data_IF_053819063947
#
_entry.id   IF_053819063947
#
_cell.length_a   1.000
_cell.length_b   1.000
_cell.length_c   1.000
_cell.angle_alpha   90.00
_cell.angle_beta   90.00
_cell.angle_gamma   90.00
#
_symmetry.space_group_name_H-M   'P 1'
#
loop_
_entity.id
_entity.type
_entity.pdbx_description
1 polymer ?
#
# COMPACT_ATOMS: atom_id res chain seq x y z
N UNK A 1 -3.91 16.37 -46.92
CA UNK A 1 -5.03 15.13 -46.14
C UNK A 1 -4.15 13.97 -46.50
N UNK A 2 -2.91 13.88 -46.38
CA UNK A 2 -2.10 12.32 -46.30
C UNK A 2 -0.84 12.84 -45.42
N UNK A 3 -1.20 13.33 -44.33
CA UNK A 3 0.08 13.25 -43.23
C UNK A 3 -0.18 12.81 -41.77
N UNK A 4 -1.20 11.74 -41.90
CA UNK A 4 -1.54 11.32 -40.54
C UNK A 4 -1.69 9.68 -40.49
N UNK A 5 -0.59 8.62 -41.47
CA UNK A 5 -0.99 7.17 -41.21
C UNK A 5 0.58 6.69 -40.74
N UNK A 6 1.49 7.55 -40.72
CA UNK A 6 3.06 6.94 -40.30
C UNK A 6 3.44 7.48 -38.83
N UNK A 7 2.49 7.63 -38.09
CA UNK A 7 2.86 7.88 -36.60
C UNK A 7 2.51 7.59 -35.58
N UNK A 8 1.98 6.08 -35.78
CA UNK A 8 1.52 5.45 -34.57
C UNK A 8 2.23 4.04 -34.34
N UNK A 9 3.29 3.84 -34.86
CA UNK A 9 4.37 2.72 -34.78
C UNK A 9 5.21 2.78 -33.57
N UNK A 10 5.31 4.00 -32.77
CA UNK A 10 6.30 3.92 -32.04
C UNK A 10 5.82 4.30 -30.43
N UNK A 11 4.44 3.62 -30.27
CA UNK A 11 3.86 3.94 -28.81
C UNK A 11 3.91 2.50 -28.42
N UNK A 12 4.76 1.48 -29.15
CA UNK A 12 4.20 -0.16 -28.22
C UNK A 12 6.15 -0.55 -27.24
N UNK A 13 6.49 0.73 -27.02
CA UNK A 13 7.73 0.16 -25.93
C UNK A 13 7.62 1.19 -24.82
N UNK A 14 6.07 1.24 -24.17
CA UNK A 14 5.98 2.11 -22.40
C UNK A 14 6.38 1.27 -21.52
N UNK A 15 7.85 0.67 -21.11
CA UNK A 15 7.97 0.57 -19.98
C UNK A 15 6.88 -1.21 -19.40
N UNK A 16 7.97 -1.91 -19.62
CA UNK A 16 7.85 -2.75 -18.56
C UNK A 16 8.92 -2.29 -17.08
N UNK A 17 7.96 -1.60 -16.84
CA UNK A 17 8.52 -1.66 -15.45
C UNK A 17 7.74 -2.27 -14.70
N UNK A 18 8.91 -3.21 -14.22
CA UNK A 18 8.44 -4.27 -12.96
C UNK A 18 8.07 -3.76 -11.94
N UNK A 19 6.44 -2.83 -12.00
CA UNK A 19 6.24 -2.66 -10.68
C UNK A 19 6.18 -3.63 -9.73
N UNK A 20 6.04 -3.88 -8.51
CA UNK A 20 6.27 -4.37 -7.18
C UNK A 20 4.43 -4.95 -7.54
N UNK A 21 4.66 -6.13 -7.53
CA UNK A 21 3.46 -6.66 -6.92
C UNK A 21 2.64 -5.64 -6.14
N UNK A 22 1.26 -5.18 -6.77
CA UNK A 22 0.48 -4.10 -5.85
C UNK A 22 0.01 -5.21 -4.78
N UNK A 23 -0.39 -5.92 -4.62
CA UNK A 23 -1.06 -7.10 -3.46
C UNK A 23 0.28 -7.26 -2.58
N UNK A 24 1.38 -7.76 -2.81
CA UNK A 24 2.35 -8.17 -1.79
C UNK A 24 2.66 -6.24 -1.29
N UNK A 25 2.71 -5.47 -1.91
CA UNK A 25 3.19 -4.01 -1.76
C UNK A 25 1.86 -3.46 -0.41
N UNK A 26 1.00 -3.39 -0.38
CA UNK A 26 -0.13 -3.03 0.40
C UNK A 26 -0.61 -4.55 1.22
N UNK A 27 -0.21 -5.62 1.02
CA UNK A 27 0.19 -6.57 2.05
C UNK A 27 1.54 -6.42 3.28
N UNK A 28 2.40 -6.01 2.44
CA UNK A 28 3.47 -5.46 3.17
C UNK A 28 3.30 -4.39 4.79
N UNK A 29 2.76 -3.33 3.71
CA UNK A 29 2.20 -2.41 4.75
C UNK A 29 1.21 -2.91 5.39
N UNK A 30 0.27 -3.50 5.17
CA UNK A 30 -0.25 -3.58 6.61
C UNK A 30 0.00 -5.14 7.45
N UNK A 31 1.00 -5.64 6.98
CA UNK A 31 1.68 -6.58 8.05
C UNK A 31 2.52 -5.41 9.15
N UNK A 32 3.49 -4.63 8.54
CA UNK A 32 4.04 -3.59 9.49
C UNK A 32 3.32 -2.72 10.46
N UNK A 33 1.70 -2.28 9.64
CA UNK A 33 0.90 -1.83 10.51
C UNK A 33 0.45 -2.40 11.45
N UNK A 34 -0.06 -4.31 11.65
CA UNK A 34 -0.18 -4.49 12.51
C UNK A 34 0.74 -5.12 13.33
N UNK A 35 2.01 -4.96 12.78
CA UNK A 35 3.04 -5.06 14.04
C UNK A 35 2.77 -4.02 14.92
N UNK A 36 3.19 -2.64 14.41
CA UNK A 36 2.94 -1.46 15.66
C UNK A 36 2.04 -1.42 15.92
N UNK A 37 0.61 -1.79 15.58
CA UNK A 37 -0.76 -1.87 16.52
C UNK A 37 -0.56 -2.76 17.68
N UNK A 38 0.38 -4.29 17.60
CA UNK A 38 0.10 -5.05 18.06
C UNK A 38 1.11 -4.93 19.31
N UNK A 39 2.29 -4.06 18.82
CA UNK A 39 2.99 -3.06 20.33
C UNK A 39 2.53 -2.30 21.30
N UNK A 40 1.66 -1.20 20.32
CA UNK A 40 0.86 -0.62 20.97
C UNK A 40 -0.47 -1.27 22.03
N UNK A 41 -0.79 -2.22 21.61
CA UNK A 41 -2.21 -2.97 21.91
C UNK A 41 -1.61 -3.68 23.38
N UNK A 42 -0.53 -4.03 23.24
CA UNK A 42 0.53 -4.80 24.56
C UNK A 42 0.01 -4.07 25.74
N UNK A 43 0.47 -2.43 25.28
CA UNK A 43 0.66 -1.55 26.65
C UNK A 43 -0.83 -0.79 26.70
N UNK A 44 -1.74 -0.55 25.84
CA UNK A 44 -3.25 -0.20 26.28
C UNK A 44 -3.69 -1.49 27.39
N UNK A 45 -3.25 -2.96 26.79
CA UNK A 45 -4.23 -3.71 27.52
C UNK A 45 -3.12 -3.98 29.09
N UNK A 46 -2.47 -3.29 29.46
CA UNK A 46 -1.09 -3.48 30.92
C UNK A 46 -0.35 -4.51 30.32
N UNK A 47 -0.25 -5.53 29.53
CA UNK A 47 0.71 -6.79 29.08
C UNK A 47 2.29 -5.87 29.23
N UNK A 48 2.72 -4.44 29.02
CA UNK A 48 3.86 -3.88 28.84
C UNK A 48 3.22 -2.58 29.59
N UNK A 49 4.80 -2.06 30.11
CA UNK A 49 4.52 -0.99 30.94
C UNK A 49 4.21 -0.30 30.01
N UNK A 50 4.08 1.39 30.23
CA UNK A 50 3.63 2.43 29.75
C UNK A 50 4.91 3.13 29.84
N UNK A 51 5.54 3.59 28.70
CA UNK A 51 6.92 4.73 28.48
C UNK A 51 6.33 5.51 27.30
N UNK A 52 6.53 6.66 27.75
CA UNK A 52 5.33 7.87 27.20
C UNK A 52 6.53 8.08 25.47
N UNK A 53 8.04 7.74 26.02
CA UNK A 53 8.68 8.05 24.56
C UNK A 53 8.42 7.25 23.59
N UNK A 54 8.42 5.99 24.39
CA UNK A 54 8.33 4.71 23.60
C UNK A 54 6.59 4.37 22.36
N UNK A 55 5.86 4.88 23.31
CA UNK A 55 4.87 4.86 22.44
C UNK A 55 4.29 5.81 21.51
N UNK A 56 5.19 6.98 21.95
CA UNK A 56 4.98 8.35 20.73
C UNK A 56 5.68 7.75 19.54
N UNK A 57 6.49 7.35 19.37
CA UNK A 57 7.55 6.48 18.68
C UNK A 57 6.45 5.85 18.08
N UNK A 58 5.79 5.19 18.43
CA UNK A 58 5.12 3.97 17.87
C UNK A 58 3.81 4.64 17.13
N UNK A 59 3.67 5.61 17.74
CA UNK A 59 2.27 5.98 17.25
C UNK A 59 2.49 6.75 15.82
N UNK A 60 3.38 7.80 15.79
CA UNK A 60 4.28 8.08 14.50
C UNK A 60 5.23 7.27 13.25
N UNK A 61 5.69 6.26 13.91
CA UNK A 61 5.48 5.00 12.72
C UNK A 61 4.08 4.54 12.50
N UNK A 62 3.47 4.41 13.45
CA UNK A 62 1.58 4.30 12.47
C UNK A 62 1.14 4.92 11.80
N UNK A 63 1.38 6.16 12.14
CA UNK A 63 0.78 7.46 11.56
C UNK A 63 1.93 7.67 10.00
N UNK A 64 3.08 7.52 10.43
CA UNK A 64 3.70 7.27 8.85
C UNK A 64 3.28 5.98 8.08
N UNK A 65 3.31 4.80 8.33
CA UNK A 65 2.76 3.62 7.63
C UNK A 65 1.23 3.93 6.77
N UNK A 66 0.32 4.82 7.71
CA UNK A 66 -1.04 5.54 7.41
C UNK A 66 -1.08 6.47 6.14
N UNK A 67 0.00 7.44 6.13
CA UNK A 67 0.41 8.25 5.29
C UNK A 67 0.71 7.64 4.07
N UNK A 68 1.86 6.63 4.21
CA UNK A 68 2.29 5.97 2.77
C UNK A 68 1.09 4.94 2.13
N UNK A 69 0.45 4.48 2.95
CA UNK A 69 -0.51 3.75 2.40
C UNK A 69 -2.09 4.52 1.32
N UNK A 70 -2.23 5.87 2.03
CA UNK A 70 -3.10 6.72 1.79
C UNK A 70 -2.40 7.65 0.35
N UNK A 71 -1.18 7.98 0.21
CA UNK A 71 -0.69 8.37 -0.57
C UNK A 71 -0.35 7.78 -2.12
N UNK A 72 -0.63 6.21 -1.49
CA UNK A 72 0.05 4.88 -2.77
C UNK A 72 -1.55 4.44 -3.08
N UNK A 73 -2.67 4.96 -2.32
CA UNK A 73 -3.95 4.36 -2.30
C UNK A 73 -4.32 3.61 -3.99
N UNK A 74 -4.25 4.85 -4.90
CA UNK A 74 -4.33 3.82 -6.65
C UNK A 74 -3.51 3.40 -7.21
N UNK A 75 -1.81 3.25 -6.62
CA UNK A 75 -0.83 2.11 -6.77
C UNK A 75 -1.04 0.60 -5.81
N UNK A 76 -1.72 0.84 -5.01
CA UNK A 76 -1.67 -0.41 -3.83
C UNK A 76 -3.35 -0.84 -4.75
N UNK A 77 -3.67 -0.61 -5.36
CA UNK A 77 -5.45 -0.99 -5.64
C UNK A 77 -5.54 -0.58 -7.08
N UNK A 78 -4.45 -1.20 -8.07
CA UNK A 78 -5.02 -0.31 -9.23
C UNK A 78 -6.17 -1.97 -9.97
N UNK A 79 -7.03 -1.40 -10.48
CA UNK A 79 -7.78 -2.40 -11.38
C UNK A 79 -7.16 -3.38 -12.17
N UNK A 80 -7.77 -4.77 -11.83
CA UNK A 80 -7.13 -5.54 -12.31
C UNK A 80 -6.60 -6.39 -11.20
N UNK A 81 -5.89 -5.89 -9.91
CA UNK A 81 -6.03 -6.35 -8.86
C UNK A 81 -6.74 -6.74 -7.60
N UNK A 82 -7.81 -6.65 -8.07
CA UNK A 82 -8.98 -7.80 -7.38
C UNK A 82 -8.96 -9.00 -6.79
N UNK A 83 -8.63 -9.62 -7.99
CA UNK A 83 -8.30 -11.53 -7.86
C UNK A 83 -6.63 -11.52 -7.20
N UNK A 84 -6.66 -13.11 -7.05
CA UNK A 84 -5.02 -13.74 -7.00
C UNK A 84 -5.30 -14.07 -5.52
N UNK A 85 -3.62 -13.66 -4.70
CA UNK A 85 -3.88 -13.48 -3.35
C UNK A 85 -3.85 -12.27 -2.50
N UNK A 86 -5.16 -12.40 -2.23
CA UNK A 86 -5.87 -11.18 -1.77
C UNK A 86 -6.98 -10.94 -1.16
N UNK A 87 -6.95 -10.20 -0.16
CA UNK A 87 -8.22 -10.44 1.19
C UNK A 87 -8.87 -9.35 0.74
N UNK A 88 -8.86 -8.55 -0.45
CA UNK A 88 -9.08 -7.39 -0.22
C UNK A 88 -10.49 -7.36 -1.03
N UNK A 89 -11.45 -6.72 -0.40
CA UNK A 89 -12.67 -7.17 -0.99
C UNK A 89 -13.54 -5.88 -1.99
N UNK A 90 -14.20 -6.60 -2.94
CA UNK A 90 -14.24 -6.16 -4.73
C UNK A 90 -15.03 -4.81 -4.60
N UNK A 91 -15.62 -4.61 -3.09
CA UNK A 91 -16.40 -2.94 -3.08
C UNK A 91 -15.21 -2.06 -2.97
N UNK A 92 -14.12 -1.95 -3.05
CA UNK A 92 -13.15 -1.30 -3.03
C UNK A 92 -12.90 -0.63 -4.52
N UNK A 93 -13.51 -1.27 -5.15
CA UNK A 93 -13.76 -0.86 -7.01
C UNK A 93 -15.00 -0.24 -7.37
N UNK A 94 -16.03 -0.29 -6.39
CA UNK A 94 -17.46 -0.42 -7.02
C UNK A 94 -17.75 1.35 -6.56
#
# INVERSE_FOLDING_TARGET
>A
MRKLILAISTLAFAGSAAFADPIQERQALMKERGKIAGQLSKVVKGEAAYDAAAVLVALKALHANAEKFHANVETLFPAGSETGDTTAAPKIWE
#
